data_IF_259292182651
#
_entry.id   IF_259292182651
#
_cell.length_a   1.000
_cell.length_b   1.000
_cell.length_c   1.000
_cell.angle_alpha   90.00
_cell.angle_beta   90.00
_cell.angle_gamma   90.00
#
_symmetry.space_group_name_H-M   'P 1'
#
loop_
_entity.id
_entity.type
_entity.pdbx_description
1 polymer ?
#
# COMPACT_ATOMS: atom_id res chain seq x y z
N UNK A 1 -12.63 77.35 -82.84
CA UNK A 1 -12.42 77.13 -81.81
C UNK A 1 -12.76 76.49 -80.44
N UNK A 2 -14.15 77.64 -80.58
CA UNK A 2 -14.85 76.75 -78.71
C UNK A 2 -15.37 75.73 -79.00
N UNK A 3 -15.68 74.47 -79.71
CA UNK A 3 -16.73 73.67 -79.54
C UNK A 3 -15.56 72.44 -79.37
N UNK A 4 -14.34 72.46 -79.34
CA UNK A 4 -13.13 71.33 -79.50
C UNK A 4 -12.84 71.58 -77.74
N UNK A 5 -12.78 72.24 -77.44
CA UNK A 5 -12.60 73.04 -75.95
C UNK A 5 -14.12 72.16 -74.73
N UNK A 6 -15.27 72.35 -75.31
CA UNK A 6 -16.32 71.68 -74.96
C UNK A 6 -16.62 70.38 -74.71
N UNK A 7 -15.65 69.49 -75.31
CA UNK A 7 -16.07 68.32 -76.12
C UNK A 7 -14.67 67.70 -74.86
N UNK A 8 -13.61 68.11 -74.98
CA UNK A 8 -12.48 68.06 -73.74
C UNK A 8 -13.02 68.30 -72.64
N UNK A 9 -13.75 69.19 -72.32
CA UNK A 9 -14.07 69.48 -70.85
C UNK A 9 -15.15 68.23 -70.17
N UNK A 10 -15.88 68.04 -71.43
CA UNK A 10 -17.09 66.89 -71.02
C UNK A 10 -16.59 65.52 -70.65
N UNK A 11 -15.83 65.33 -71.55
CA UNK A 11 -14.75 63.92 -71.96
C UNK A 11 -13.75 64.10 -70.18
N UNK A 12 -12.58 64.70 -69.98
CA UNK A 12 -12.10 65.02 -68.36
C UNK A 12 -13.52 64.99 -67.36
N UNK A 13 -14.36 65.81 -67.65
CA UNK A 13 -15.72 65.25 -66.41
C UNK A 13 -16.21 64.12 -66.06
N UNK A 14 -16.56 63.48 -67.17
CA UNK A 14 -16.59 62.18 -67.33
C UNK A 14 -15.74 61.17 -66.65
N UNK A 15 -14.56 61.09 -67.42
CA UNK A 15 -13.55 60.88 -66.86
C UNK A 15 -13.28 60.98 -64.69
N UNK A 16 -13.45 61.87 -64.58
CA UNK A 16 -12.98 62.58 -63.08
C UNK A 16 -14.71 61.84 -62.25
N UNK A 17 -15.59 62.01 -62.91
CA UNK A 17 -16.64 61.23 -62.68
C UNK A 17 -16.63 59.93 -61.92
N UNK A 18 -16.30 59.02 -63.06
CA UNK A 18 -15.93 57.76 -63.38
C UNK A 18 -14.88 57.22 -62.20
N UNK A 19 -13.65 58.22 -62.20
CA UNK A 19 -12.51 57.79 -61.14
C UNK A 19 -12.72 58.04 -59.83
N UNK A 20 -13.72 59.18 -59.66
CA UNK A 20 -13.83 59.61 -58.11
C UNK A 20 -15.02 58.49 -57.50
N UNK A 21 -15.63 57.68 -58.70
CA UNK A 21 -16.29 56.89 -57.98
C UNK A 21 -15.90 55.28 -57.83
N UNK A 22 -14.80 55.29 -58.54
CA UNK A 22 -14.75 53.52 -58.94
C UNK A 22 -13.40 53.70 -57.68
N UNK A 23 -12.81 54.92 -57.42
CA UNK A 23 -11.49 55.09 -56.35
C UNK A 23 -12.68 55.22 -54.81
N UNK A 24 -13.93 55.73 -54.79
CA UNK A 24 -14.84 55.37 -53.35
C UNK A 24 -15.26 53.93 -53.26
N UNK A 25 -15.30 53.14 -54.16
CA UNK A 25 -15.92 51.79 -54.39
C UNK A 25 -15.11 50.82 -53.96
N UNK A 26 -13.16 51.47 -54.25
CA UNK A 26 -12.20 50.79 -54.09
C UNK A 26 -11.54 50.88 -52.92
N UNK A 27 -11.73 52.19 -52.33
CA UNK A 27 -11.49 52.76 -50.93
C UNK A 27 -12.66 51.88 -49.79
N UNK A 28 -13.66 52.10 -50.14
CA UNK A 28 -15.02 50.91 -49.11
C UNK A 28 -14.46 49.36 -49.44
N UNK A 29 -14.13 49.00 -50.21
CA UNK A 29 -14.26 47.21 -50.09
C UNK A 29 -12.97 47.31 -49.40
N UNK A 30 -11.21 48.23 -49.60
CA UNK A 30 -10.29 48.05 -48.86
C UNK A 30 -10.42 47.92 -47.25
N UNK A 31 -11.48 48.96 -47.16
CA UNK A 31 -11.75 49.27 -45.98
C UNK A 31 -13.03 47.61 -44.86
N UNK A 32 -13.58 47.24 -45.78
CA UNK A 32 -14.31 45.98 -45.45
C UNK A 32 -13.25 44.87 -45.71
N UNK A 33 -11.97 44.34 -46.59
CA UNK A 33 -11.23 43.55 -46.11
C UNK A 33 -10.49 43.77 -45.02
N UNK A 34 -10.36 44.72 -44.49
CA UNK A 34 -9.63 45.05 -43.49
C UNK A 34 -10.23 44.89 -42.27
N UNK A 35 -11.41 45.20 -41.73
CA UNK A 35 -12.44 44.88 -41.02
C UNK A 35 -12.64 43.40 -40.78
N UNK A 36 -12.72 42.67 -41.82
CA UNK A 36 -12.75 41.36 -42.59
C UNK A 36 -11.90 40.74 -42.24
N UNK A 37 -10.78 41.10 -42.02
CA UNK A 37 -9.29 40.34 -41.53
C UNK A 37 -9.35 39.93 -40.44
N UNK A 38 -9.13 41.45 -39.43
CA UNK A 38 -9.18 41.74 -38.01
C UNK A 38 -10.21 40.85 -37.12
N UNK A 39 -11.91 40.85 -37.73
CA UNK A 39 -12.73 39.78 -37.29
C UNK A 39 -12.19 38.17 -37.51
N UNK A 40 -11.47 38.01 -38.62
CA UNK A 40 -11.12 36.99 -38.82
C UNK A 40 -9.64 36.45 -37.81
N UNK A 41 -8.81 37.10 -37.57
CA UNK A 41 -7.36 37.31 -36.87
C UNK A 41 -8.32 36.97 -34.91
N UNK A 42 -9.19 37.89 -35.00
CA UNK A 42 -10.01 37.83 -33.81
C UNK A 42 -10.64 36.19 -33.00
N UNK A 43 -11.32 36.05 -34.15
CA UNK A 43 -11.58 34.62 -34.50
C UNK A 43 -10.57 33.69 -33.84
N UNK A 44 -9.54 33.67 -35.11
CA UNK A 44 -8.73 32.95 -34.77
C UNK A 44 -7.85 33.19 -33.42
N UNK A 45 -7.95 34.02 -32.60
CA UNK A 45 -7.47 33.93 -31.45
C UNK A 45 -8.30 33.60 -30.48
N UNK A 46 -9.69 33.57 -30.45
CA UNK A 46 -10.49 33.37 -29.03
C UNK A 46 -10.31 31.73 -29.91
N UNK A 47 -10.56 31.07 -31.28
CA UNK A 47 -10.51 29.61 -31.05
C UNK A 47 -8.90 29.29 -30.63
N UNK A 48 -8.20 29.94 -30.69
CA UNK A 48 -6.68 29.41 -29.70
C UNK A 48 -6.83 29.27 -28.75
N UNK A 49 -7.09 29.82 -28.15
CA UNK A 49 -7.61 30.31 -26.30
C UNK A 49 -8.37 29.56 -26.35
N UNK A 50 -9.37 29.18 -26.48
CA UNK A 50 -10.54 28.32 -26.19
C UNK A 50 -9.93 26.39 -26.31
N UNK A 51 -9.13 26.66 -27.42
CA UNK A 51 -8.64 25.45 -27.61
C UNK A 51 -7.71 25.05 -26.38
N UNK A 52 -7.05 25.67 -26.07
CA UNK A 52 -5.53 26.33 -24.62
C UNK A 52 -6.32 25.75 -23.46
N UNK A 53 -7.58 26.55 -23.31
CA UNK A 53 -8.63 26.21 -22.55
C UNK A 53 -9.03 24.71 -22.21
N UNK A 54 -9.92 24.46 -23.31
CA UNK A 54 -10.24 23.03 -23.28
C UNK A 54 -9.21 21.86 -23.35
N UNK A 55 -7.65 21.73 -23.63
CA UNK A 55 -6.61 21.23 -23.23
C UNK A 55 -6.51 21.05 -21.52
N UNK A 56 -5.88 22.27 -21.45
CA UNK A 56 -5.83 22.49 -19.59
C UNK A 56 -7.04 22.14 -18.90
N UNK A 57 -8.38 22.12 -19.14
CA UNK A 57 -9.48 21.57 -18.54
C UNK A 57 -9.57 19.75 -18.77
N UNK A 58 -8.85 19.61 -19.63
CA UNK A 58 -9.39 17.99 -20.00
C UNK A 58 -8.01 17.34 -19.24
N UNK A 59 -6.86 18.02 -18.90
CA UNK A 59 -5.67 17.80 -17.99
C UNK A 59 -6.12 17.45 -16.82
N UNK A 60 -6.21 19.01 -16.16
CA UNK A 60 -7.11 18.84 -14.74
C UNK A 60 -7.80 18.25 -14.44
N UNK A 61 -8.91 17.95 -15.37
CA UNK A 61 -9.98 16.62 -15.68
C UNK A 61 -9.20 15.04 -15.10
N UNK A 62 -8.24 14.85 -15.97
CA UNK A 62 -7.71 13.70 -15.65
C UNK A 62 -6.61 13.32 -14.39
N UNK A 63 -6.26 14.41 -14.40
CA UNK A 63 -4.95 14.64 -12.82
C UNK A 63 -6.22 14.33 -11.14
N UNK A 64 -7.88 15.02 -11.79
CA UNK A 64 -8.05 14.34 -10.43
C UNK A 64 -9.12 13.29 -10.55
N UNK A 65 -9.49 12.45 -12.18
CA UNK A 65 -9.21 11.27 -12.07
C UNK A 65 -8.80 10.16 -11.08
N UNK A 66 -7.26 10.50 -11.76
CA UNK A 66 -6.26 9.98 -11.43
C UNK A 66 -6.22 9.52 -9.58
N UNK A 67 -6.54 10.97 -9.29
CA UNK A 67 -6.35 10.99 -7.91
C UNK A 67 -7.60 9.95 -7.11
N UNK A 68 -8.50 10.36 -7.83
CA UNK A 68 -9.83 9.48 -6.93
C UNK A 68 -9.96 8.54 -7.52
N UNK A 69 -9.23 7.57 -8.16
CA UNK A 69 -8.68 6.17 -8.46
C UNK A 69 -7.53 5.82 -7.44
N UNK A 70 -6.85 6.58 -7.05
CA UNK A 70 -5.92 6.06 -6.50
C UNK A 70 -6.53 6.28 -4.59
N UNK A 71 -7.49 6.82 -4.47
CA UNK A 71 -8.37 7.02 -3.06
C UNK A 71 -9.33 5.77 -3.15
N UNK A 72 -10.07 5.39 -4.48
CA UNK A 72 -11.01 4.64 -4.34
C UNK A 72 -9.76 3.30 -4.37
N UNK A 73 -9.36 2.84 -5.19
CA UNK A 73 -8.42 1.73 -4.65
C UNK A 73 -7.79 1.73 -3.15
N UNK A 74 -6.95 2.59 -2.57
CA UNK A 74 -7.10 2.56 -1.11
C UNK A 74 -8.27 2.39 -0.06
N UNK A 75 -9.52 2.80 -0.56
CA UNK A 75 -10.79 2.08 0.26
C UNK A 75 -10.83 0.58 -0.40
N UNK A 76 -10.67 0.44 -1.22
CA UNK A 76 -11.07 -1.27 -1.77
C UNK A 76 -9.78 -1.77 -1.00
N UNK A 77 -8.57 -1.58 -0.48
CA UNK A 77 -7.64 -2.77 -0.24
C UNK A 77 -8.19 -2.61 1.48
N UNK A 78 -8.19 -1.64 1.99
CA UNK A 78 -8.96 -1.48 3.16
C UNK A 78 -10.13 -2.31 3.23
N UNK A 79 -11.65 -2.19 2.74
CA UNK A 79 -12.46 -2.97 2.85
C UNK A 79 -11.97 -4.73 2.76
N UNK A 80 -11.08 -5.02 1.72
CA UNK A 80 -10.19 -6.34 1.59
C UNK A 80 -9.94 -6.68 2.74
N UNK A 81 -9.33 -5.72 3.35
CA UNK A 81 -8.16 -6.21 4.72
C UNK A 81 -9.32 -6.39 5.75
N UNK A 82 -9.98 -5.79 5.74
CA UNK A 82 -11.16 -5.85 7.03
C UNK A 82 -12.38 -7.09 6.61
N UNK A 83 -11.92 -7.64 5.51
CA UNK A 83 -13.21 -8.38 5.12
C UNK A 83 -12.20 -9.82 6.02
N UNK A 84 -10.96 -9.69 5.27
CA UNK A 84 -10.34 -11.00 5.70
C UNK A 84 -10.38 -11.08 7.03
N UNK A 85 -10.06 -9.78 7.55
CA UNK A 85 -9.78 -10.26 9.09
C UNK A 85 -11.21 -10.34 9.89
N UNK A 86 -12.10 -10.14 9.58
CA UNK A 86 -13.93 -10.72 9.99
C UNK A 86 -13.60 -11.84 9.62
N UNK A 87 -13.00 -12.66 8.55
CA UNK A 87 -13.22 -14.16 7.80
C UNK A 87 -12.30 -14.81 9.36
N UNK A 88 -11.25 -14.19 9.48
CA UNK A 88 -10.51 -14.97 10.14
C UNK A 88 -10.63 -15.63 11.79
N UNK A 89 -11.50 -14.13 12.26
CA UNK A 89 -12.38 -13.82 13.50
C UNK A 89 -12.99 -14.55 13.57
N UNK A 90 -14.09 -15.09 12.57
CA UNK A 90 -14.70 -16.52 12.00
C UNK A 90 -14.15 -17.75 12.41
N UNK A 91 -13.63 -17.90 12.25
CA UNK A 91 -12.63 -19.44 12.24
C UNK A 91 -11.35 -19.11 13.37
N UNK A 92 -11.05 -17.95 14.44
CA UNK A 92 -10.71 -18.26 15.29
C UNK A 92 -10.81 -18.51 16.45
N UNK A 93 -9.93 -19.54 17.08
CA UNK A 93 -9.85 -19.92 18.38
C UNK A 93 -9.73 -19.23 19.35
N UNK A 94 -10.40 -18.84 20.72
CA UNK A 94 -9.76 -18.15 21.36
C UNK A 94 -8.84 -18.55 22.24
N UNK A 95 -7.89 -18.11 22.35
CA UNK A 95 -6.79 -18.24 23.67
C UNK A 95 -6.86 -17.84 24.90
N UNK A 96 -6.95 -18.36 25.75
CA UNK A 96 -6.75 -17.84 27.66
C UNK A 96 -5.43 -17.64 27.70
N UNK A 97 -5.17 -17.02 28.84
CA UNK A 97 -3.72 -17.15 29.72
C UNK A 97 -3.45 -18.48 30.00
N UNK A 98 -2.40 -18.85 29.84
CA UNK A 98 -2.70 -20.64 30.56
C UNK A 98 -2.37 -20.59 31.79
N UNK A 99 -3.50 -21.87 32.21
CA UNK A 99 -2.98 -22.03 33.80
C UNK A 99 -1.83 -21.50 34.49
N UNK A 100 -1.65 -20.66 35.65
CA UNK A 100 -0.41 -20.60 36.55
C UNK A 100 0.89 -21.80 36.40
N UNK A 101 -0.08 -22.59 36.85
CA UNK A 101 0.97 -24.45 37.12
C UNK A 101 1.45 -24.97 35.75
N UNK A 102 1.26 -24.49 34.94
CA UNK A 102 1.96 -24.46 33.53
C UNK A 102 2.69 -23.73 33.15
N UNK A 103 2.89 -22.27 33.35
CA UNK A 103 3.87 -21.29 33.55
C UNK A 103 4.80 -20.76 34.95
N UNK A 104 4.34 -21.32 35.82
CA UNK A 104 4.87 -20.97 36.79
C UNK A 104 6.52 -20.57 36.86
N UNK A 105 7.33 -21.56 36.30
CA UNK A 105 8.67 -21.58 35.72
C UNK A 105 9.19 -20.58 34.80
N UNK A 106 8.22 -20.01 34.09
CA UNK A 106 8.32 -19.10 33.12
C UNK A 106 8.63 -17.57 33.39
N UNK A 107 10.05 -17.42 32.24
CA UNK A 107 10.32 -16.25 32.28
C UNK A 107 9.67 -14.85 31.49
N UNK A 108 9.42 -13.80 32.08
CA UNK A 108 8.97 -12.99 31.10
C UNK A 108 9.76 -12.59 29.94
N UNK A 109 9.65 -12.12 29.23
CA UNK A 109 10.24 -11.23 28.09
C UNK A 109 9.68 -10.31 27.19
N UNK A 110 10.07 -9.09 27.34
CA UNK A 110 9.27 -7.38 26.50
C UNK A 110 10.46 -7.25 25.47
N UNK A 111 10.12 -7.28 24.32
CA UNK A 111 10.81 -6.91 23.20
C UNK A 111 9.98 -5.79 22.80
N UNK A 112 10.94 -4.52 22.78
CA UNK A 112 10.75 -3.31 22.40
C UNK A 112 10.64 -3.25 20.74
N UNK A 113 11.69 -3.96 20.55
CA UNK A 113 12.01 -3.76 18.61
C UNK A 113 10.92 -4.77 17.81
N UNK A 114 10.26 -5.37 18.59
CA UNK A 114 8.91 -6.17 17.86
C UNK A 114 7.76 -5.86 18.37
N UNK A 115 7.94 -4.87 19.27
CA UNK A 115 6.45 -4.59 20.29
C UNK A 115 5.57 -5.47 20.86
N UNK A 116 6.47 -6.56 21.09
CA UNK A 116 5.83 -8.08 21.79
C UNK A 116 6.13 -8.10 23.06
N UNK A 117 5.58 -8.79 24.03
CA UNK A 117 5.86 -9.93 25.25
C UNK A 117 5.30 -10.66 24.93
N UNK A 118 5.68 -11.90 25.71
CA UNK A 118 5.37 -12.92 26.46
C UNK A 118 6.40 -13.64 27.58
N UNK A 119 5.40 -14.87 27.99
CA UNK A 119 6.39 -15.68 29.01
C UNK A 119 7.47 -16.62 28.23
N UNK A 120 8.28 -17.29 28.40
CA UNK A 120 9.14 -18.54 27.44
C UNK A 120 9.71 -19.28 28.57
N UNK A 121 10.15 -20.41 28.66
CA UNK A 121 10.99 -21.59 29.95
C UNK A 121 12.18 -21.03 30.25
N UNK A 122 12.55 -21.58 31.69
CA UNK A 122 13.16 -20.93 32.36
C UNK A 122 14.72 -21.22 32.09
N UNK A 123 14.69 -22.83 30.90
CA UNK A 123 15.69 -23.00 30.44
C UNK A 123 15.92 -22.69 29.08
N UNK A 124 15.40 -21.84 28.47
CA UNK A 124 15.69 -21.26 27.49
C UNK A 124 16.28 -19.96 27.61
N UNK A 125 16.81 -19.07 26.24
CA UNK A 125 17.72 -17.68 26.44
C UNK A 125 17.41 -16.86 25.15
N UNK A 126 17.16 -15.64 25.54
CA UNK A 126 17.02 -15.19 23.96
C UNK A 126 18.81 -14.77 23.73
N UNK A 127 18.88 -15.22 22.60
CA UNK A 127 19.81 -15.16 21.64
C UNK A 127 20.04 -14.00 20.76
N UNK A 128 19.09 -13.17 19.92
CA UNK A 128 18.79 -12.37 19.37
C UNK A 128 17.40 -11.38 19.86
N UNK A 129 17.63 -10.16 19.47
CA UNK A 129 16.33 -9.22 20.53
C UNK A 129 16.76 -7.58 19.19
N UNK A 130 16.18 -7.40 17.94
CA UNK A 130 16.68 -6.44 17.53
C UNK A 130 15.58 -6.30 16.31
N UNK A 131 15.88 -5.14 15.51
CA UNK A 131 14.75 -4.80 14.74
C UNK A 131 14.52 -5.63 13.34
N UNK A 132 15.09 -6.71 13.43
CA UNK A 132 14.65 -7.79 12.43
C UNK A 132 14.19 -9.09 13.40
N UNK A 133 14.49 -9.42 14.34
CA UNK A 133 14.42 -10.72 14.49
C UNK A 133 14.44 -10.35 16.31
N UNK A 134 13.50 -11.28 16.58
CA UNK A 134 13.52 -11.92 18.27
C UNK A 134 14.03 -13.40 18.27
N UNK A 135 14.80 -13.86 18.55
CA UNK A 135 15.35 -15.31 18.46
C UNK A 135 15.36 -15.76 20.12
N UNK A 136 14.98 -16.62 20.82
CA UNK A 136 14.57 -17.81 21.76
C UNK A 136 15.22 -19.39 21.36
N UNK A 137 16.41 -19.69 22.09
CA UNK A 137 17.06 -21.02 21.56
C UNK A 137 17.16 -21.38 22.98
N UNK A 138 17.24 -22.77 22.90
CA UNK A 138 17.36 -23.72 24.17
C UNK A 138 18.98 -23.49 24.98
N UNK A 139 18.75 -23.30 26.97
CA UNK A 139 19.99 -23.15 27.87
C UNK A 139 20.66 -24.27 27.09
N UNK A 140 21.86 -24.68 26.38
CA UNK A 140 22.75 -25.80 26.54
C UNK A 140 24.20 -25.49 27.38
N UNK A 141 24.48 -25.96 28.68
CA UNK A 141 25.58 -25.71 29.24
C UNK A 141 26.66 -26.50 28.20
N UNK A 142 27.77 -24.85 28.31
CA UNK A 142 28.94 -25.15 27.59
C UNK A 142 28.89 -25.22 25.81
N UNK A 143 27.74 -24.98 25.16
CA UNK A 143 27.61 -25.14 23.93
C UNK A 143 27.42 -23.40 23.49
N UNK A 144 28.70 -22.94 22.15
CA UNK A 144 28.43 -21.81 21.95
C UNK A 144 26.45 -21.15 22.07
N UNK A 145 26.54 -19.86 22.01
CA UNK A 145 24.86 -19.48 21.86
C UNK A 145 24.79 -19.67 20.32
N UNK A 146 24.93 -20.94 19.43
CA UNK A 146 24.51 -21.09 17.99
C UNK A 146 23.26 -22.33 18.46
N UNK A 147 22.63 -22.17 19.44
CA UNK A 147 21.73 -23.32 19.93
C UNK A 147 20.44 -23.14 19.08
N UNK A 148 19.97 -24.01 17.52
CA UNK A 148 19.04 -23.94 16.87
C UNK A 148 18.02 -22.86 17.36
N UNK A 149 17.22 -21.82 16.91
CA UNK A 149 15.98 -21.26 18.09
C UNK A 149 15.15 -22.23 17.82
N UNK A 150 14.04 -22.16 18.47
CA UNK A 150 13.18 -23.15 19.01
C UNK A 150 11.65 -21.90 18.49
N UNK A 151 11.84 -20.50 18.51
CA UNK A 151 11.15 -19.58 18.79
C UNK A 151 12.07 -18.63 17.58
N UNK A 152 10.74 -17.74 16.93
CA UNK A 152 11.63 -16.63 16.31
C UNK A 152 10.49 -15.78 16.08
N UNK A 153 10.42 -14.62 15.81
CA UNK A 153 9.35 -13.82 15.53
C UNK A 153 10.61 -12.40 14.61
N UNK A 154 9.47 -11.95 13.73
CA UNK A 154 10.16 -11.08 12.67
C UNK A 154 9.52 -10.57 11.78
N UNK A 155 9.53 -9.35 11.47
CA UNK A 155 8.51 -8.21 10.82
C UNK A 155 8.14 -9.41 9.16
N UNK A 156 7.14 -8.87 9.06
CA UNK A 156 6.35 -9.52 7.96
C UNK A 156 7.02 -9.28 6.93
N UNK A 157 7.45 -10.41 5.91
CA UNK A 157 7.97 -9.83 4.57
C UNK A 157 7.33 -11.15 3.88
N UNK A 158 7.03 -11.11 2.36
CA UNK A 158 6.67 -12.24 1.35
C UNK A 158 7.84 -13.48 1.48
N UNK A 159 8.88 -13.07 1.52
CA UNK A 159 9.88 -13.81 1.27
C UNK A 159 9.93 -14.83 2.60
N UNK A 160 10.16 -14.13 3.63
CA UNK A 160 10.38 -14.51 4.77
C UNK A 160 8.94 -15.38 5.40
N UNK A 161 8.15 -15.49 5.15
CA UNK A 161 6.64 -16.18 4.97
C UNK A 161 7.11 -17.62 4.00
N UNK A 162 7.13 -17.28 2.67
CA UNK A 162 7.41 -18.37 1.82
C UNK A 162 8.89 -19.27 2.18
N UNK A 163 9.50 -18.05 2.92
CA UNK A 163 10.79 -19.36 3.98
C UNK A 163 10.56 -20.22 4.78
N UNK A 164 9.40 -19.60 5.95
CA UNK A 164 8.73 -20.29 7.13
C UNK A 164 7.73 -21.68 6.40
N UNK A 165 6.75 -21.02 4.84
CA UNK A 165 5.84 -22.09 4.97
C UNK A 165 6.86 -23.32 4.40
N UNK A 166 7.55 -22.86 3.42
CA UNK A 166 8.44 -24.34 2.97
C UNK A 166 9.20 -25.08 4.15
N UNK A 167 9.34 -25.25 5.27
CA UNK A 167 9.89 -25.48 6.46
C UNK A 167 8.73 -26.78 6.66
N UNK A 168 7.37 -26.12 6.66
CA UNK A 168 6.24 -27.68 7.13
C UNK A 168 6.16 -28.40 6.12
N UNK A 169 6.02 -29.56 6.81
CA UNK A 169 4.94 -30.75 5.61
C UNK A 169 4.20 -30.96 6.05
N UNK A 170 2.95 -31.54 5.86
CA UNK A 170 1.25 -31.78 6.39
C UNK A 170 1.16 -31.05 7.18
N UNK A 171 0.66 -29.88 6.76
CA UNK A 171 0.37 -28.82 7.37
C UNK A 171 -1.12 -28.83 7.75
N UNK A 172 -1.74 -28.48 9.04
CA UNK A 172 -3.10 -28.29 9.31
C UNK A 172 -3.46 -26.78 9.48
N UNK A 173 -4.70 -25.72 9.31
CA UNK A 173 -4.47 -24.49 8.82
C UNK A 173 -5.00 -24.38 11.02
N UNK A 174 -4.19 -23.13 11.22
CA UNK A 174 -4.37 -23.11 12.52
C UNK A 174 -4.80 -21.60 12.71
N UNK A 175 -5.86 -20.75 13.57
CA UNK A 175 -5.82 -19.48 13.60
C UNK A 175 -6.80 -19.71 14.93
N UNK A 176 -6.18 -18.44 16.04
CA UNK A 176 -5.87 -18.07 17.17
C UNK A 176 -6.84 -16.89 17.21
N UNK A 177 -7.58 -16.30 18.11
CA UNK A 177 -7.67 -15.01 19.18
C UNK A 177 -6.92 -14.70 20.55
N UNK A 178 -5.94 -13.83 20.76
CA UNK A 178 -5.44 -13.31 21.20
C UNK A 178 -4.98 -12.15 21.69
N UNK A 179 -6.16 -11.55 22.94
CA UNK A 179 -5.89 -9.90 23.26
C UNK A 179 -6.20 -9.37 22.08
N UNK A 180 -7.02 -9.04 21.71
CA UNK A 180 -7.29 -8.43 20.53
C UNK A 180 -6.27 -8.24 19.13
N UNK A 181 -5.57 -9.72 19.19
CA UNK A 181 -4.85 -9.35 17.45
C UNK A 181 -5.39 -11.40 17.12
N UNK A 182 -5.06 -11.33 16.16
CA UNK A 182 -5.24 -12.60 15.34
C UNK A 182 -3.95 -12.96 15.15
N UNK A 183 -3.91 -14.49 15.02
CA UNK A 183 -2.56 -15.54 14.61
C UNK A 183 -2.92 -15.95 13.17
N UNK A 184 -2.52 -16.30 12.44
CA UNK A 184 -3.10 -17.26 11.57
C UNK A 184 -1.98 -17.84 10.83
N UNK A 185 -2.22 -19.15 10.47
CA UNK A 185 -0.93 -19.83 9.54
C UNK A 185 -1.03 -21.09 10.21
N UNK A 186 -0.30 -22.13 10.10
CA UNK A 186 -0.48 -23.58 9.64
C UNK A 186 0.69 -24.41 10.63
N UNK A 187 0.09 -25.29 10.98
CA UNK A 187 0.89 -26.37 11.91
C UNK A 187 1.53 -27.84 11.17
N UNK A 188 2.44 -28.17 11.50
CA UNK A 188 2.86 -29.28 11.09
C UNK A 188 4.00 -29.78 11.61
N UNK A 189 4.50 -30.64 10.59
CA UNK A 189 6.20 -31.19 10.99
C UNK A 189 6.86 -30.42 10.09
N UNK A 190 8.25 -30.31 10.68
CA UNK A 190 9.60 -29.27 10.03
C UNK A 190 9.87 -30.39 8.88
N UNK A 191 9.96 -29.92 7.43
CA UNK A 191 10.51 -30.29 6.75
C UNK A 191 11.65 -31.72 7.03
N UNK A 192 11.44 -32.61 6.33
CA UNK A 192 12.57 -34.09 6.46
C UNK A 192 13.32 -34.30 8.07
N UNK A 193 12.02 -33.76 8.94
CA UNK A 193 12.45 -34.29 10.78
C UNK A 193 10.79 -34.58 11.16
N UNK A 194 11.00 -35.24 12.45
CA UNK A 194 9.73 -35.78 12.95
C UNK A 194 9.43 -34.74 13.70
N UNK A 195 10.48 -33.41 13.86
CA UNK A 195 9.54 -32.53 14.96
C UNK A 195 8.21 -31.35 14.85
N UNK A 196 7.58 -31.60 15.59
CA UNK A 196 6.95 -30.62 15.00
C UNK A 196 6.82 -29.25 14.98
N UNK A 197 6.71 -28.26 14.25
CA UNK A 197 6.54 -26.87 14.19
C UNK A 197 5.18 -25.93 13.66
N UNK A 198 5.02 -24.99 13.35
CA UNK A 198 4.29 -23.94 13.08
C UNK A 198 4.56 -22.29 12.67
N UNK A 199 4.02 -22.05 11.84
CA UNK A 199 4.39 -20.69 11.63
C UNK A 199 2.89 -19.72 11.62
N UNK A 200 2.87 -18.47 12.11
CA UNK A 200 1.71 -18.27 12.27
C UNK A 200 1.97 -16.51 11.85
N UNK A 201 1.36 -16.07 11.04
CA UNK A 201 0.76 -14.33 11.23
C UNK A 201 0.27 -13.78 12.21
N UNK A 202 1.00 -12.73 12.62
CA UNK A 202 0.86 -11.89 13.55
C UNK A 202 -0.09 -10.58 12.75
N UNK A 203 -1.77 -10.68 13.31
CA UNK A 203 -2.50 -9.88 12.09
C UNK A 203 -2.77 -8.17 13.59
N UNK A 204 -2.79 -7.10 13.32
CA UNK A 204 -2.99 -6.27 13.42
C UNK A 204 -3.96 -5.18 12.52
N UNK A 205 -5.34 -4.58 12.92
CA UNK A 205 -6.19 -3.77 12.34
C UNK A 205 -5.93 -4.41 10.73
N UNK A 206 -6.06 -5.69 10.47
CA UNK A 206 -6.35 -5.91 8.67
C UNK A 206 -4.87 -6.50 8.46
N UNK A 207 -3.94 -6.25 8.94
CA UNK A 207 -2.59 -5.95 8.30
C UNK A 207 -1.76 -7.04 9.08
N UNK A 208 -1.06 -7.57 8.35
CA UNK A 208 0.15 -8.63 8.61
C UNK A 208 1.28 -7.64 8.74
N UNK A 209 2.01 -7.77 10.57
CA UNK A 209 2.95 -7.33 11.49
C UNK A 209 3.62 -8.01 11.45
N UNK A 210 3.66 -9.19 11.90
CA UNK A 210 4.60 -10.05 11.98
C UNK A 210 4.82 -11.81 11.61
N UNK A 211 5.94 -12.31 11.62
CA UNK A 211 6.13 -14.00 11.52
C UNK A 211 6.06 -13.92 12.58
N UNK A 212 6.21 -15.26 12.83
CA UNK A 212 6.15 -16.07 14.69
C UNK A 212 6.75 -17.55 13.95
N UNK A 213 7.39 -18.04 14.27
CA UNK A 213 7.74 -19.78 13.92
C UNK A 213 8.18 -20.43 15.46
N UNK A 214 7.58 -21.56 15.70
CA UNK A 214 7.80 -21.90 17.13
C UNK A 214 8.42 -23.64 16.29
N UNK A 215 8.99 -23.83 17.29
CA UNK A 215 9.39 -25.27 16.92
C UNK A 215 9.11 -26.49 18.29
N UNK A 216 8.64 -27.51 18.21
CA UNK A 216 8.95 -28.57 19.33
C UNK A 216 9.71 -28.24 19.74
N UNK A 217 9.30 -27.96 21.08
CA UNK A 217 10.37 -27.61 22.19
C UNK A 217 9.60 -28.52 23.59
N UNK A 218 11.00 -29.36 23.99
CA UNK A 218 11.13 -29.47 25.62
C UNK A 218 11.79 -29.00 26.50
N UNK A 219 11.55 -29.14 27.63
CA UNK A 219 11.40 -28.09 28.81
C UNK A 219 11.51 -28.62 29.55
N UNK A 220 12.70 -28.43 30.74
CA UNK A 220 12.48 -29.13 32.40
C UNK A 220 11.93 -27.91 33.37
N UNK A 221 10.90 -28.92 33.96
CA UNK A 221 10.39 -28.50 35.32
C UNK A 221 10.32 -29.30 36.64
N UNK A 222 11.28 -28.50 36.88
CA UNK A 222 12.10 -29.10 38.26
C UNK A 222 12.89 -30.63 37.92
N UNK A 223 12.46 -32.23 38.20
CA UNK A 223 12.90 -33.46 38.14
C UNK A 223 12.00 -34.23 36.13
N UNK A 224 11.62 -33.02 35.89
CA UNK A 224 10.40 -33.69 34.91
C UNK A 224 10.50 -32.85 33.71
N UNK A 225 10.71 -33.65 32.72
CA UNK A 225 10.78 -32.98 31.23
C UNK A 225 9.38 -32.98 30.41
N UNK A 226 8.62 -31.55 29.87
CA UNK A 226 7.86 -31.56 29.71
C UNK A 226 8.02 -30.95 28.01
N UNK A 227 7.14 -31.29 26.96
CA UNK A 227 6.66 -30.42 25.67
C UNK A 227 6.07 -29.46 26.02
N UNK A 228 6.60 -28.17 25.53
CA UNK A 228 5.90 -26.99 25.34
C UNK A 228 4.99 -27.16 24.19
N UNK A 229 3.30 -27.07 25.04
CA UNK A 229 2.32 -26.52 24.23
C UNK A 229 2.46 -25.14 22.95
N UNK A 230 2.33 -24.99 22.50
CA UNK A 230 2.21 -23.86 21.37
C UNK A 230 1.08 -23.01 21.76
N UNK A 231 -0.02 -23.66 22.50
CA UNK A 231 -1.48 -22.64 22.49
C UNK A 231 -0.74 -22.04 24.14
N UNK A 232 -0.24 -22.56 25.14
CA UNK A 232 0.31 -22.00 26.46
C UNK A 232 1.85 -20.84 25.78
N UNK A 233 2.54 -21.37 25.35
CA UNK A 233 3.10 -19.76 24.41
C UNK A 233 2.66 -18.93 24.20
N UNK A 234 1.26 -18.98 23.06
CA UNK A 234 1.01 -18.10 22.43
C UNK A 234 -0.16 -17.44 23.29
N UNK A 235 -1.18 -18.33 24.18
CA UNK A 235 -1.43 -17.75 25.30
C UNK A 235 -1.24 -16.63 26.37
N UNK A 236 0.12 -16.46 26.02
CA UNK A 236 0.77 -15.20 26.88
C UNK A 236 1.35 -14.41 26.34
N UNK A 237 1.12 -14.38 24.96
CA UNK A 237 1.64 -13.29 24.17
C UNK A 237 0.74 -12.10 24.35
N UNK A 238 1.16 -10.81 24.66
CA UNK A 238 0.70 -9.57 24.78
C UNK A 238 1.25 -8.73 23.61
N UNK A 239 0.47 -7.51 23.70
CA UNK A 239 1.15 -6.56 22.40
C UNK A 239 0.77 -5.62 23.24
N UNK A 240 1.90 -4.15 23.14
CA UNK A 240 1.70 -3.48 24.16
C UNK A 240 0.81 -2.24 23.67
N UNK A 241 0.19 -2.11 24.12
CA UNK A 241 -0.78 -0.51 23.80
C UNK A 241 -0.01 0.24 23.37
N UNK A 242 0.31 0.88 21.71
CA UNK A 242 0.14 2.18 21.74
C UNK A 242 -0.73 3.44 22.54
#
# INVERSE_FOLDING_TARGET
>A
MRKAWSILLSILLGALVVGIGTGYFLHLANKDRQLLALEAQQAKATAIRTQQEQQNAIHEANEKLAKANEEVKKAQDVLKAVEQERALLGQATPLAEPPAKNIKDWQILISTNQDISFKYPSDSIVTEDDNKNLTIAEKKAGQPLQSEPWLMVQPYSEQAEDRLKNQITSSTPAVYFIKGKILAGETGYKNGQSQEGAYYRIYKDGVTTHLLWIEDYKYGQGKQVKPLLFEDLLGTLDFPKE
#
